data_IF_948921414430
#
_entry.id   IF_948921414430
#
_cell.length_a   1.000
_cell.length_b   1.000
_cell.length_c   1.000
_cell.angle_alpha   90.00
_cell.angle_beta   90.00
_cell.angle_gamma   90.00
#
_symmetry.space_group_name_H-M   'P 1'
#
loop_
_entity.id
_entity.type
_entity.pdbx_description
1 polymer ?
#
# COMPACT_ATOMS: atom_id res chain seq x y z
N UNK A 1 -0.49 9.06 -22.39
CA UNK A 1 -0.95 8.30 -21.26
C UNK A 1 -0.25 6.58 -21.72
N UNK A 2 0.38 5.89 -20.88
CA UNK A 2 0.67 4.70 -20.62
C UNK A 2 -0.12 3.78 -20.97
N UNK A 3 -0.19 3.23 -22.05
CA UNK A 3 -1.29 1.75 -21.72
C UNK A 3 -0.68 0.72 -21.22
N UNK A 4 -1.32 -0.45 -20.55
CA UNK A 4 -0.90 -1.53 -20.37
C UNK A 4 0.01 -2.42 -21.74
N UNK A 5 -0.69 -2.07 -23.08
CA UNK A 5 -0.29 -2.95 -23.74
C UNK A 5 0.84 -2.56 -24.64
N UNK A 6 0.97 -0.90 -24.46
CA UNK A 6 2.11 -0.73 -25.01
C UNK A 6 3.27 -0.59 -24.47
N UNK A 7 3.13 -0.99 -22.71
CA UNK A 7 4.16 -1.28 -22.06
C UNK A 7 4.17 -2.83 -22.02
N UNK A 8 3.63 -3.92 -22.43
CA UNK A 8 3.98 -4.94 -22.56
C UNK A 8 4.63 -5.37 -24.34
N UNK A 9 4.35 -4.72 -24.90
CA UNK A 9 5.15 -4.32 -26.16
C UNK A 9 6.64 -4.05 -26.40
N UNK A 10 6.89 -3.07 -25.19
CA UNK A 10 8.60 -2.83 -24.63
C UNK A 10 8.82 -3.35 -23.80
N UNK A 11 8.06 -4.65 -22.85
CA UNK A 11 8.77 -5.08 -22.10
C UNK A 11 8.97 -6.95 -23.37
N UNK A 12 8.40 -7.18 -24.49
CA UNK A 12 8.80 -7.90 -25.19
C UNK A 12 10.04 -7.68 -26.29
N UNK A 13 10.29 -6.85 -26.30
CA UNK A 13 11.42 -6.06 -26.89
C UNK A 13 12.62 -6.76 -26.05
N UNK A 14 12.77 -6.95 -24.96
CA UNK A 14 14.09 -7.39 -23.64
C UNK A 14 13.73 -8.81 -24.08
N UNK A 15 15.49 -9.06 -23.95
CA UNK A 15 15.73 -10.89 -24.25
C UNK A 15 15.26 -11.28 -22.47
N UNK A 16 14.99 -12.53 -22.26
CA UNK A 16 14.51 -13.42 -21.23
C UNK A 16 15.23 -13.17 -19.96
N UNK A 17 16.07 -12.73 -20.11
CA UNK A 17 16.92 -12.51 -19.01
C UNK A 17 16.64 -11.37 -18.41
N UNK A 18 16.41 -10.31 -18.84
CA UNK A 18 16.15 -9.20 -18.51
C UNK A 18 14.37 -8.66 -18.41
N UNK A 19 13.50 -9.68 -19.16
CA UNK A 19 12.46 -10.14 -18.67
C UNK A 19 11.94 -10.39 -17.28
N UNK A 20 13.00 -11.25 -16.74
CA UNK A 20 12.80 -12.22 -15.57
C UNK A 20 13.17 -11.10 -14.69
N UNK A 21 14.85 -10.47 -14.67
CA UNK A 21 15.18 -9.45 -13.83
C UNK A 21 14.04 -7.89 -13.67
N UNK A 22 13.03 -7.90 -14.75
CA UNK A 22 12.38 -7.12 -14.73
C UNK A 22 11.06 -6.84 -13.60
N UNK A 23 10.51 -8.28 -13.70
CA UNK A 23 9.33 -9.35 -13.03
C UNK A 23 9.88 -9.14 -11.35
N UNK A 24 11.35 -9.38 -11.03
CA UNK A 24 12.12 -8.96 -9.71
C UNK A 24 11.72 -7.73 -9.15
N UNK A 25 12.17 -6.87 -10.12
CA UNK A 25 11.98 -5.70 -9.92
C UNK A 25 10.59 -4.98 -9.55
N UNK A 26 9.64 -5.50 -10.49
CA UNK A 26 8.24 -4.89 -10.42
C UNK A 26 7.75 -5.85 -8.64
N UNK A 27 8.46 -6.56 -8.69
CA UNK A 27 7.58 -7.32 -7.30
C UNK A 27 8.06 -7.01 -6.35
N UNK A 28 9.62 -6.39 -6.34
CA UNK A 28 10.02 -5.78 -4.83
C UNK A 28 9.24 -4.36 -4.86
N UNK A 29 9.43 -3.46 -5.94
CA UNK A 29 8.56 -2.40 -5.63
C UNK A 29 7.17 -2.06 -5.20
N UNK A 30 6.48 -3.42 -5.56
CA UNK A 30 4.80 -3.80 -5.21
C UNK A 30 5.11 -4.20 -3.81
N UNK A 31 6.23 -4.80 -3.18
CA UNK A 31 6.14 -4.80 -1.60
C UNK A 31 6.04 -3.69 -0.91
N UNK A 32 7.54 -2.61 -1.67
CA UNK A 32 7.53 -1.61 -0.79
C UNK A 32 6.53 -0.22 -0.81
N UNK A 33 6.07 -0.61 -1.59
CA UNK A 33 5.00 0.49 -2.03
C UNK A 33 3.86 0.49 -0.93
N UNK A 34 3.94 -1.10 -0.68
CA UNK A 34 2.67 -1.86 0.51
C UNK A 34 3.25 -1.20 1.63
N UNK A 35 4.03 -1.42 1.88
CA UNK A 35 4.86 -1.09 3.24
C UNK A 35 4.84 -0.15 3.43
N UNK A 36 5.07 1.23 2.64
CA UNK A 36 5.26 2.45 2.70
C UNK A 36 3.60 3.04 2.84
N UNK A 37 2.64 2.50 2.38
CA UNK A 37 1.51 2.40 2.75
C UNK A 37 1.13 2.49 4.45
N UNK A 38 1.16 0.90 4.48
CA UNK A 38 1.34 0.94 6.16
C UNK A 38 1.94 1.56 6.81
N UNK A 39 3.24 2.08 6.77
CA UNK A 39 4.03 3.38 7.55
C UNK A 39 2.85 4.62 7.61
N UNK A 40 2.89 5.17 6.36
CA UNK A 40 1.43 6.20 6.53
C UNK A 40 0.50 5.98 7.39
N UNK A 41 -0.60 5.01 6.99
CA UNK A 41 -1.35 4.87 7.85
C UNK A 41 -1.22 4.69 9.58
N UNK A 42 -0.09 4.30 9.74
CA UNK A 42 0.40 3.92 11.28
C UNK A 42 0.60 5.51 11.58
N UNK A 43 1.66 6.28 11.00
CA UNK A 43 1.59 7.54 10.94
C UNK A 43 0.92 8.52 11.30
N UNK A 44 -0.21 8.33 10.35
CA UNK A 44 -1.71 9.14 10.59
C UNK A 44 -2.85 8.84 11.62
N UNK A 45 -2.71 7.99 12.04
CA UNK A 45 -3.46 7.02 13.08
C UNK A 45 -2.61 7.25 14.50
N UNK A 46 -1.24 7.34 14.38
CA UNK A 46 -0.88 8.28 15.74
C UNK A 46 -0.60 9.56 16.34
N UNK A 47 -0.48 10.29 15.16
CA UNK A 47 -0.88 11.24 15.02
C UNK A 47 -2.30 11.95 15.79
N UNK A 48 -3.20 11.01 14.75
CA UNK A 48 -4.65 11.12 15.41
C UNK A 48 -4.78 11.29 16.45
N UNK A 49 -4.42 10.55 17.62
CA UNK A 49 -4.41 10.08 18.87
C UNK A 49 -3.47 11.28 19.51
N UNK A 50 -2.82 11.38 19.19
CA UNK A 50 -2.08 12.61 19.71
C UNK A 50 -2.50 13.92 19.87
N UNK A 51 -2.96 13.94 18.47
CA UNK A 51 -4.00 15.69 18.63
C UNK A 51 -5.52 15.15 18.65
N UNK A 52 -5.92 14.57 19.71
CA UNK A 52 -7.38 14.42 20.27
C UNK A 52 -8.24 13.85 19.35
N UNK A 53 -8.11 13.99 17.58
CA UNK A 53 -8.73 13.33 16.63
C UNK A 53 -9.53 12.33 16.39
N UNK A 54 -8.74 11.25 16.85
CA UNK A 54 -9.42 9.63 17.26
C UNK A 54 -10.51 9.75 18.29
N UNK A 55 -11.36 8.81 18.20
CA UNK A 55 -12.34 8.44 19.06
C UNK A 55 -11.56 7.92 20.24
N UNK A 56 -11.63 7.45 21.69
CA UNK A 56 -11.25 6.97 22.38
C UNK A 56 -12.24 6.99 23.67
N UNK A 57 -12.07 5.62 23.91
CA UNK A 57 -13.31 4.77 24.72
C UNK A 57 -12.76 4.00 25.49
N UNK A 58 -13.14 2.88 26.21
CA UNK A 58 -13.18 1.57 26.41
C UNK A 58 -13.43 0.66 25.62
N UNK A 59 -13.73 -0.77 26.06
CA UNK A 59 -14.06 -1.77 25.06
C UNK A 59 -15.52 -1.67 24.93
N UNK A 60 -16.48 -1.55 26.31
CA UNK A 60 -17.69 -1.31 25.60
C UNK A 60 -17.72 0.09 25.34
N UNK A 61 -17.49 0.96 25.14
CA UNK A 61 -17.71 2.19 24.12
C UNK A 61 -17.89 1.55 22.89
N UNK A 62 -16.81 0.92 22.55
CA UNK A 62 -16.00 0.51 21.20
C UNK A 62 -17.38 -0.52 20.85
N UNK A 63 -17.46 -1.55 21.80
CA UNK A 63 -18.96 -2.53 21.71
C UNK A 63 -20.50 -2.02 21.24
N UNK A 64 -20.37 -0.98 21.85
CA UNK A 64 -21.54 -0.42 21.71
C UNK A 64 -21.52 0.79 20.28
N UNK A 65 -20.76 1.54 19.98
CA UNK A 65 -20.37 1.57 18.62
C UNK A 65 -20.67 0.48 17.07
N UNK A 66 -19.67 -0.33 17.58
CA UNK A 66 -20.13 -1.38 15.98
C UNK A 66 -21.72 -2.29 16.31
N UNK A 67 -22.08 -2.35 17.40
CA UNK A 67 -23.81 -3.09 17.34
C UNK A 67 -24.83 -1.71 17.47
N UNK A 68 -24.64 -0.82 16.91
CA UNK A 68 -25.57 -0.07 16.97
C UNK A 68 -26.83 -0.33 16.30
#
# INVERSE_FOLDING_TARGET
MVSLNNTLEYIEMLDIEDQQYLEEIIHRRLIEKKRSGIVRRAKKAKAGVKNNRCRSGTAEDLLTDLNG
#
